data_IF_416439145225
#
_entry.id   IF_416439145225
#
_cell.length_a   1.000
_cell.length_b   1.000
_cell.length_c   1.000
_cell.angle_alpha   90.00
_cell.angle_beta   90.00
_cell.angle_gamma   90.00
#
_symmetry.space_group_name_H-M   'P 1'
#
loop_
_entity.id
_entity.type
_entity.pdbx_description
1 polymer ?
#
# COMPACT_ATOMS: atom_id res chain seq x y z
N UNK A 1 19.16 -54.48 44.59
CA UNK A 1 18.30 -53.79 43.13
C UNK A 1 18.43 -52.62 43.15
N UNK A 2 19.15 -52.56 41.68
CA UNK A 2 19.26 -50.75 40.96
C UNK A 2 17.89 -50.74 40.14
N UNK A 3 17.45 -50.14 40.37
CA UNK A 3 16.07 -49.71 39.79
C UNK A 3 16.80 -48.31 38.98
N UNK A 4 16.36 -48.50 37.43
CA UNK A 4 16.67 -47.62 36.38
C UNK A 4 15.31 -47.26 35.72
N UNK A 5 15.48 -45.37 36.34
CA UNK A 5 14.50 -45.12 35.79
C UNK A 5 14.70 -44.26 34.46
N UNK A 6 14.10 -44.40 33.38
CA UNK A 6 13.68 -43.46 32.35
C UNK A 6 12.58 -42.23 32.51
N UNK A 7 13.05 -41.37 32.27
CA UNK A 7 12.54 -40.23 31.94
C UNK A 7 12.79 -39.64 30.85
N UNK A 8 11.26 -39.63 30.46
CA UNK A 8 11.19 -38.95 28.64
C UNK A 8 10.18 -37.68 28.97
N UNK A 9 10.68 -37.15 27.90
CA UNK A 9 10.23 -35.46 27.77
C UNK A 9 9.37 -35.57 26.34
N UNK A 10 8.45 -34.89 26.51
CA UNK A 10 7.88 -34.30 25.05
C UNK A 10 8.24 -33.83 24.27
N UNK A 11 8.59 -34.37 22.95
CA UNK A 11 9.30 -33.55 22.13
C UNK A 11 8.33 -32.26 21.80
N UNK A 12 8.78 -30.70 21.46
CA UNK A 12 8.09 -29.35 21.56
C UNK A 12 8.82 -28.96 20.38
N UNK A 13 8.14 -27.88 19.97
CA UNK A 13 8.77 -26.96 19.08
C UNK A 13 8.19 -25.64 19.20
N UNK A 14 9.02 -24.58 19.01
CA UNK A 14 8.57 -22.74 19.39
C UNK A 14 7.85 -22.53 17.39
N UNK A 15 6.52 -22.48 17.83
CA UNK A 15 5.90 -21.48 16.81
C UNK A 15 5.73 -20.20 17.56
N UNK A 16 6.53 -19.47 16.09
CA UNK A 16 6.45 -17.85 15.96
C UNK A 16 6.04 -17.35 14.62
N UNK A 17 4.41 -16.24 15.14
CA UNK A 17 3.70 -15.96 13.96
C UNK A 17 4.05 -13.89 14.53
N UNK A 18 3.81 -13.72 13.15
CA UNK A 18 3.82 -12.26 13.26
C UNK A 18 2.83 -11.44 12.05
N UNK A 19 2.25 -10.57 12.11
CA UNK A 19 1.36 -10.18 11.04
C UNK A 19 2.02 -9.35 10.75
N UNK A 20 2.31 -8.81 9.40
CA UNK A 20 3.11 -7.99 8.28
C UNK A 20 2.59 -7.20 7.28
N UNK A 21 1.97 -6.27 7.54
CA UNK A 21 1.96 -5.08 8.40
C UNK A 21 1.33 -4.97 10.16
N UNK A 22 1.56 -5.15 11.01
CA UNK A 22 0.85 -5.16 12.56
C UNK A 22 -0.90 -4.85 12.29
N UNK A 23 -0.67 -3.49 11.65
CA UNK A 23 -1.79 -2.93 11.85
C UNK A 23 -2.77 -3.28 10.71
N UNK A 24 -2.45 -3.67 9.83
CA UNK A 24 -3.62 -4.42 8.50
C UNK A 24 -4.06 -5.38 8.71
N UNK A 25 -3.86 -6.27 9.79
CA UNK A 25 -5.25 -7.53 10.46
C UNK A 25 -3.74 -8.24 11.87
N UNK A 26 -4.90 -9.41 11.85
CA UNK A 26 -4.66 -9.86 13.04
C UNK A 26 -4.80 -11.80 12.25
N UNK A 27 -4.58 -12.51 13.55
CA UNK A 27 -4.37 -14.11 13.02
C UNK A 27 -5.43 -14.77 14.11
N UNK A 28 -6.10 -15.07 14.22
CA UNK A 28 -7.24 -15.87 15.28
C UNK A 28 -6.21 -17.67 15.36
N UNK A 29 -5.68 -18.06 16.21
CA UNK A 29 -5.40 -19.19 16.76
C UNK A 29 -6.76 -20.16 17.43
N UNK A 30 -7.53 -20.96 17.23
CA UNK A 30 -7.95 -22.37 17.57
C UNK A 30 -7.59 -22.33 19.14
N UNK A 31 -8.16 -21.82 20.03
CA UNK A 31 -7.90 -22.45 21.67
C UNK A 31 -7.09 -21.01 22.15
N UNK A 32 -6.23 -20.21 21.26
CA UNK A 32 -5.63 -19.23 21.81
C UNK A 32 -5.98 -17.53 21.65
N UNK A 33 -6.59 -17.53 20.86
CA UNK A 33 -7.78 -16.40 20.82
C UNK A 33 -6.83 -15.82 19.56
N UNK A 34 -6.96 -14.34 19.21
CA UNK A 34 -6.63 -13.74 18.24
C UNK A 34 -5.43 -12.58 18.87
N UNK A 35 -4.68 -12.17 17.87
CA UNK A 35 -3.34 -11.22 17.99
C UNK A 35 -2.93 -10.93 16.52
N UNK A 36 -1.84 -10.15 17.01
CA UNK A 36 -0.94 -9.92 16.12
C UNK A 36 0.22 -10.48 15.94
N UNK A 37 0.73 -10.94 17.23
CA UNK A 37 1.70 -12.18 17.24
C UNK A 37 1.16 -13.49 18.52
N UNK A 38 1.97 -14.16 17.87
CA UNK A 38 2.08 -15.19 18.97
C UNK A 38 3.42 -15.89 18.88
N UNK A 39 3.79 -16.06 20.36
CA UNK A 39 4.64 -17.15 20.63
C UNK A 39 4.63 -18.07 21.53
N UNK A 40 4.47 -19.63 21.00
CA UNK A 40 4.04 -20.89 22.20
C UNK A 40 5.14 -21.91 21.64
N UNK A 41 5.43 -22.92 22.66
CA UNK A 41 5.94 -24.03 22.47
C UNK A 41 4.52 -24.94 22.38
N UNK A 42 4.85 -26.07 21.22
CA UNK A 42 4.13 -26.94 20.65
C UNK A 42 3.97 -28.06 21.08
N UNK A 43 3.66 -29.08 21.86
CA UNK A 43 3.96 -30.36 21.64
C UNK A 43 3.93 -31.28 19.90
N UNK A 44 5.29 -32.26 20.25
CA UNK A 44 4.66 -32.91 19.01
C UNK A 44 3.84 -33.43 18.43
N UNK A 45 3.20 -33.59 17.08
CA UNK A 45 1.71 -34.41 16.76
C UNK A 45 0.42 -33.30 17.01
N UNK A 46 0.68 -32.28 17.76
CA UNK A 46 -0.53 -31.34 17.89
C UNK A 46 -0.79 -30.88 16.79
N UNK A 47 -2.18 -30.42 16.36
CA UNK A 47 -2.98 -29.73 15.09
C UNK A 47 -3.27 -28.47 15.76
N UNK A 48 -2.64 -27.56 14.80
CA UNK A 48 -2.84 -25.97 14.06
C UNK A 48 -3.04 -25.30 13.60
N UNK A 49 -4.55 -24.78 13.82
CA UNK A 49 -5.44 -24.30 12.94
C UNK A 49 -5.75 -22.74 13.29
N UNK A 50 -5.20 -21.90 11.96
CA UNK A 50 -4.67 -20.27 12.10
C UNK A 50 -5.39 -19.88 11.22
N UNK A 51 -6.12 -18.66 11.30
CA UNK A 51 -7.40 -17.73 10.42
C UNK A 51 -6.47 -16.05 10.28
N UNK A 52 -6.19 -16.01 9.12
CA UNK A 52 -5.82 -14.68 8.81
C UNK A 52 -7.27 -13.86 8.90
N UNK A 53 -6.97 -12.31 10.14
CA UNK A 53 -7.79 -11.69 9.91
C UNK A 53 -7.56 -10.19 9.45
N UNK A 54 -8.03 -9.97 8.27
CA UNK A 54 -7.61 -8.42 7.75
C UNK A 54 -8.55 -7.62 8.29
N UNK A 55 -8.28 -6.18 8.89
CA UNK A 55 -8.89 -5.43 9.48
C UNK A 55 -9.48 -4.68 7.84
N UNK A 56 -10.32 -3.83 8.06
CA UNK A 56 -11.85 -3.41 7.29
C UNK A 56 -10.55 -2.03 6.27
N UNK A 57 -10.62 -2.57 4.84
CA UNK A 57 -10.13 -1.78 4.05
C UNK A 57 -8.36 -2.29 3.51
N UNK A 58 -8.19 -3.88 3.96
CA UNK A 58 -7.10 -4.71 3.70
C UNK A 58 -7.60 -6.12 3.52
N UNK A 59 -6.39 -7.00 2.69
CA UNK A 59 -6.63 -8.24 2.24
C UNK A 59 -5.67 -8.75 2.53
N UNK A 60 -5.70 -9.99 2.76
CA UNK A 60 -5.03 -11.36 2.95
C UNK A 60 -4.57 -11.78 2.27
N UNK A 61 -2.72 -11.64 1.65
CA UNK A 61 -2.22 -11.73 0.61
C UNK A 61 -1.17 -13.55 0.82
N UNK A 62 -1.03 -13.57 1.66
CA UNK A 62 0.00 -14.74 2.03
C UNK A 62 0.90 -14.80 3.45
N UNK A 63 0.58 -16.19 3.99
CA UNK A 63 1.93 -16.60 4.82
C UNK A 63 2.55 -17.02 4.08
N UNK A 64 3.94 -16.79 4.91
CA UNK A 64 5.22 -16.52 4.52
C UNK A 64 6.11 -17.33 5.50
N UNK A 65 6.90 -18.16 5.21
CA UNK A 65 7.92 -18.93 6.66
C UNK A 65 9.29 -19.61 6.08
N UNK A 66 10.29 -19.17 6.11
CA UNK A 66 11.39 -19.35 6.48
C UNK A 66 11.73 -21.28 6.45
N UNK A 67 11.56 -21.75 6.92
CA UNK A 67 11.63 -22.96 7.13
C UNK A 67 10.45 -24.22 7.13
N UNK A 68 9.25 -23.17 6.83
CA UNK A 68 7.80 -24.20 6.57
C UNK A 68 7.07 -23.86 5.14
N UNK A 69 7.12 -24.93 4.62
CA UNK A 69 6.57 -24.35 2.79
C UNK A 69 4.99 -24.98 3.61
N UNK A 70 3.89 -23.78 3.63
CA UNK A 70 2.42 -24.02 3.30
C UNK A 70 1.88 -24.31 1.92
N UNK A 71 0.79 -25.69 1.89
CA UNK A 71 0.26 -26.28 0.88
C UNK A 71 -0.54 -25.30 -0.33
N UNK A 72 -1.04 -24.13 0.90
CA UNK A 72 -1.54 -23.18 0.36
C UNK A 72 -1.31 -21.90 0.68
N UNK A 73 -0.62 -21.33 0.53
CA UNK A 73 0.10 -20.02 1.25
C UNK A 73 -0.71 -18.44 1.14
N UNK A 74 -1.71 -18.69 0.30
CA UNK A 74 -2.79 -17.56 -0.30
C UNK A 74 -3.89 -17.64 0.15
N UNK A 75 -4.44 -19.28 1.19
CA UNK A 75 -5.34 -19.35 1.88
C UNK A 75 -5.49 -18.68 2.94
N UNK A 76 -6.23 -17.80 3.70
CA UNK A 76 -6.39 -17.49 4.82
C UNK A 76 -6.64 -18.32 6.17
N UNK A 77 -7.11 -19.55 5.64
CA UNK A 77 -6.85 -20.77 6.60
C UNK A 77 -5.96 -21.47 6.76
N UNK A 78 -4.96 -21.62 7.60
CA UNK A 78 -3.75 -22.61 7.41
C UNK A 78 -4.25 -23.70 8.72
N UNK A 79 -3.53 -24.82 8.16
CA UNK A 79 -3.78 -26.03 9.61
C UNK A 79 -2.18 -26.28 9.14
N UNK A 80 -1.52 -26.45 10.50
CA UNK A 80 -0.05 -27.09 10.56
C UNK A 80 -0.01 -28.55 11.45
N UNK A 81 0.24 -29.50 10.31
CA UNK A 81 -0.01 -30.98 11.15
C UNK A 81 1.12 -31.38 11.46
N UNK A 82 1.70 -32.08 12.47
CA UNK A 82 3.06 -32.41 12.83
C UNK A 82 4.70 -31.87 12.74
N UNK A 83 4.50 -30.98 13.28
CA UNK A 83 5.30 -29.64 13.72
C UNK A 83 6.91 -30.47 13.78
N UNK A 84 7.98 -30.30 13.71
CA UNK A 84 8.97 -31.59 13.57
C UNK A 84 10.55 -30.77 13.99
N UNK A 85 10.02 -29.34 14.17
CA UNK A 85 11.37 -28.36 14.02
C UNK A 85 10.54 -26.76 14.42
N UNK A 86 11.05 -25.72 14.88
CA UNK A 86 10.65 -24.50 15.39
C UNK A 86 10.03 -23.98 13.74
N UNK A 87 9.19 -22.78 13.47
CA UNK A 87 8.88 -22.39 12.90
C UNK A 87 8.55 -20.93 12.71
N UNK A 88 8.66 -19.98 12.31
CA UNK A 88 8.61 -18.65 11.99
C UNK A 88 8.06 -18.44 10.92
N UNK A 89 6.47 -17.98 11.37
CA UNK A 89 5.24 -17.48 10.23
C UNK A 89 5.05 -15.69 10.06
N UNK A 90 4.89 -15.69 8.93
CA UNK A 90 4.26 -14.56 8.55
C UNK A 90 3.00 -14.35 8.18
N UNK A 91 1.88 -13.55 8.27
CA UNK A 91 1.17 -13.69 7.45
C UNK A 91 1.13 -12.63 7.03
N UNK A 92 0.75 -12.10 5.95
CA UNK A 92 0.88 -10.84 5.05
C UNK A 92 -0.40 -10.49 4.96
N UNK A 93 -0.49 -8.89 5.01
CA UNK A 93 -1.35 -8.16 4.59
C UNK A 93 -1.09 -7.22 3.60
N UNK A 94 -2.33 -6.73 2.65
CA UNK A 94 -1.91 -5.39 2.34
C UNK A 94 -3.53 -4.68 1.74
N UNK A 95 -3.10 -3.34 1.52
CA UNK A 95 -4.50 -2.77 1.19
C UNK A 95 -5.03 -3.05 0.10
N UNK A 96 -6.41 -3.23 0.46
CA UNK A 96 -7.26 -3.22 -0.96
C UNK A 96 -7.13 -2.49 -1.83
N UNK A 97 -7.30 -2.34 -3.59
CA UNK A 97 -6.98 -1.29 -3.97
C UNK A 97 -8.51 -0.51 -3.81
N UNK A 98 -8.73 0.70 -4.08
CA UNK A 98 -10.00 1.56 -3.46
C UNK A 98 -10.86 1.19 -4.94
N UNK A 99 -11.94 1.33 -4.90
CA UNK A 99 -13.42 1.72 -5.51
C UNK A 99 -14.03 2.89 -6.45
N UNK A 100 -13.81 2.66 -7.68
CA UNK A 100 -14.28 3.46 -8.52
C UNK A 100 -15.45 3.56 -8.83
N UNK A 101 -16.27 4.74 -8.00
CA UNK A 101 -17.30 5.51 -8.79
C UNK A 101 -17.54 6.55 -9.74
N UNK A 102 -18.09 6.43 -10.71
CA UNK A 102 -17.95 7.43 -11.73
C UNK A 102 -19.86 7.53 -11.61
N UNK A 103 -19.94 8.61 -11.86
CA UNK A 103 -21.28 9.21 -12.18
C UNK A 103 -21.53 10.42 -13.07
N UNK A 104 -22.09 9.72 -14.07
CA UNK A 104 -22.49 10.20 -15.64
C UNK A 104 -23.56 11.37 -15.25
N UNK A 105 -24.31 12.31 -15.91
CA UNK A 105 -25.07 13.53 -15.92
C UNK A 105 -25.70 13.02 -17.41
N UNK A 106 -27.25 12.67 -17.36
CA UNK A 106 -28.09 12.55 -18.86
C UNK A 106 -29.10 13.39 -18.29
N UNK A 107 -29.99 14.29 -19.37
CA UNK A 107 -29.04 14.86 -20.57
C UNK A 107 -27.54 15.53 -19.85
N UNK A 108 -26.46 15.60 -21.14
CA UNK A 108 -25.29 16.21 -20.37
C UNK A 108 -26.02 17.95 -20.01
N UNK A 109 -25.35 18.49 -18.99
CA UNK A 109 -26.03 19.55 -18.45
C UNK A 109 -27.06 20.07 -17.88
N UNK A 110 -27.88 18.97 -17.44
CA UNK A 110 -29.38 18.87 -16.80
C UNK A 110 -29.34 18.96 -15.49
N UNK A 111 -28.21 18.83 -14.97
CA UNK A 111 -27.66 18.95 -13.73
C UNK A 111 -26.58 18.59 -13.09
N UNK A 112 -26.21 17.81 -12.17
CA UNK A 112 -25.03 17.67 -11.04
C UNK A 112 -24.94 16.56 -10.28
N UNK A 113 -24.05 15.81 -10.18
CA UNK A 113 -24.09 15.09 -9.09
C UNK A 113 -22.62 15.08 -8.06
N UNK A 114 -23.15 14.59 -6.77
CA UNK A 114 -22.08 14.13 -5.81
C UNK A 114 -21.97 12.62 -5.36
N UNK A 115 -20.47 12.56 -5.10
CA UNK A 115 -20.36 10.79 -4.59
C UNK A 115 -19.20 10.26 -5.83
N UNK A 116 -19.36 10.67 -6.87
CA UNK A 116 -17.75 10.08 -8.02
C UNK A 116 -16.75 10.31 -6.86
N UNK A 117 -15.84 9.13 -7.20
CA UNK A 117 -14.67 9.47 -6.34
C UNK A 117 -14.05 7.81 -6.33
N UNK A 118 -13.01 7.46 -5.51
CA UNK A 118 -12.13 6.75 -5.29
C UNK A 118 -12.55 6.44 -3.80
N UNK A 119 -13.07 5.01 -3.57
CA UNK A 119 -13.24 5.12 -2.24
C UNK A 119 -12.65 3.51 -1.61
N UNK A 120 -12.98 3.17 -0.08
CA UNK A 120 -13.17 1.86 0.41
C UNK A 120 -14.56 1.55 0.21
N UNK A 121 -14.11 -0.19 0.42
CA UNK A 121 -15.84 -0.54 0.52
C UNK A 121 -16.45 0.11 1.50
N UNK A 122 -18.02 0.64 0.98
CA UNK A 122 -18.66 1.15 1.47
C UNK A 122 -20.63 0.80 1.22
N UNK A 123 -21.15 -0.15 2.19
CA UNK A 123 -22.06 -0.37 1.88
C UNK A 123 -23.30 0.49 1.50
N UNK A 124 -22.55 1.64 2.44
CA UNK A 124 -23.92 2.81 1.85
C UNK A 124 -23.23 4.16 1.79
N UNK A 125 -22.74 3.95 0.38
CA UNK A 125 -21.91 4.98 0.16
C UNK A 125 -23.02 6.21 -0.36
N UNK A 126 -22.96 7.73 0.25
CA UNK A 126 -24.11 8.65 -0.51
C UNK A 126 -23.92 9.20 -1.69
N UNK A 127 -25.06 9.54 -2.56
CA UNK A 127 -25.05 10.01 -3.91
C UNK A 127 -26.00 10.98 -3.56
N UNK A 128 -25.78 11.84 -4.35
CA UNK A 128 -26.79 13.63 -4.21
C UNK A 128 -26.63 13.67 -5.97
N UNK A 129 -28.10 14.39 -6.89
CA UNK A 129 -28.17 14.73 -7.47
C UNK A 129 -29.20 16.12 -7.34
N UNK A 130 -28.91 17.41 -8.27
CA UNK A 130 -29.18 18.41 -8.07
C UNK A 130 -29.62 19.04 -9.66
N UNK A 131 -30.84 19.14 -10.01
CA UNK A 131 -31.12 19.80 -11.16
C UNK A 131 -30.47 21.43 -11.40
N UNK A 132 -30.71 21.31 -12.74
CA UNK A 132 -30.24 22.64 -13.20
C UNK A 132 -31.65 23.95 -13.55
N UNK A 133 -31.96 24.57 -13.48
CA UNK A 133 -33.13 25.73 -13.75
C UNK A 133 -33.50 24.99 -15.48
N UNK A 134 -34.83 24.36 -15.09
CA UNK A 134 -35.18 24.05 -16.58
C UNK A 134 -35.45 22.49 -16.39
N UNK A 135 -35.11 21.84 -15.45
CA UNK A 135 -34.47 20.25 -15.58
C UNK A 135 -35.65 19.87 -13.99
N UNK A 136 -35.74 18.32 -13.79
CA UNK A 136 -36.42 18.07 -12.66
C UNK A 136 -35.42 16.92 -12.58
N UNK A 137 -35.02 16.37 -11.68
CA UNK A 137 -34.31 14.41 -11.34
C UNK A 137 -35.70 13.58 -11.41
N UNK A 138 -34.97 12.60 -12.48
CA UNK A 138 -36.26 11.75 -12.34
C UNK A 138 -35.70 10.53 -12.44
N UNK A 139 -34.30 10.51 -12.06
CA UNK A 139 -34.01 8.80 -11.43
C UNK A 139 -32.67 8.30 -11.36
N UNK A 140 -32.28 7.62 -10.90
CA UNK A 140 -30.67 7.29 -10.44
C UNK A 140 -30.86 6.00 -11.74
N UNK A 141 -29.64 5.44 -12.34
CA UNK A 141 -29.36 3.83 -13.05
C UNK A 141 -27.98 3.62 -12.74
N UNK A 142 -28.21 2.56 -12.27
CA UNK A 142 -27.08 1.61 -11.97
C UNK A 142 -27.26 0.73 -10.93
N UNK A 143 -26.39 -0.27 -10.86
CA UNK A 143 -26.74 -1.15 -9.46
C UNK A 143 -26.03 -0.69 -8.44
N UNK A 144 -26.80 -1.47 -7.22
CA UNK A 144 -26.47 -1.08 -5.86
C UNK A 144 -27.35 0.01 -5.07
N UNK A 145 -27.84 0.64 -5.94
CA UNK A 145 -28.60 2.29 -5.79
C UNK A 145 -29.79 1.47 -4.47
N UNK A 146 -29.46 2.39 -3.09
CA UNK A 146 -31.10 1.70 -2.69
C UNK A 146 -32.43 2.06 -2.82
N UNK A 147 -32.28 3.84 -3.43
CA UNK A 147 -33.78 4.19 -3.94
C UNK A 147 -33.41 5.10 -5.15
N UNK A 148 -33.62 4.22 -6.11
CA UNK A 148 -33.24 5.23 -7.61
C UNK A 148 -34.21 6.53 -7.76
N UNK A 149 -35.13 6.48 -7.20
CA UNK A 149 -36.32 7.63 -7.66
C UNK A 149 -35.99 9.00 -6.39
N UNK A 150 -35.22 9.04 -6.04
CA UNK A 150 -34.75 9.78 -4.82
C UNK A 150 -33.65 10.75 -5.09
N UNK A 151 -33.13 11.59 -5.27
CA UNK A 151 -32.30 12.39 -5.78
C UNK A 151 -31.26 12.41 -4.68
N UNK A 152 -30.95 11.92 -3.62
CA UNK A 152 -30.51 12.30 -2.35
C UNK A 152 -30.54 10.55 -1.65
N UNK A 153 -29.55 9.99 -2.23
CA UNK A 153 -29.76 8.67 -2.01
C UNK A 153 -28.33 7.49 -1.40
N UNK A 154 -27.96 6.41 -1.64
CA UNK A 154 -26.68 5.59 -1.06
C UNK A 154 -27.26 4.51 -2.10
N UNK A 155 -25.22 4.00 -2.42
CA UNK A 155 -25.40 2.80 -3.09
C UNK A 155 -24.12 1.99 -2.28
N UNK A 156 -24.55 0.59 -2.72
CA UNK A 156 -23.45 0.01 -2.35
C UNK A 156 -22.75 -0.27 -3.07
N UNK A 157 -21.15 0.36 -2.81
CA UNK A 157 -20.23 0.45 -3.01
C UNK A 157 -19.00 -1.11 -2.81
N UNK A 158 -19.25 -1.73 -3.24
CA UNK A 158 -18.76 -3.33 -3.44
C UNK A 158 -17.89 -3.80 -4.62
N UNK A 159 -17.71 -2.69 -5.73
CA UNK A 159 -16.70 -3.22 -6.17
C UNK A 159 -16.71 -1.49 -7.57
N UNK A 160 -15.83 -1.50 -8.39
CA UNK A 160 -16.07 -0.16 -9.21
C UNK A 160 -17.30 -0.41 -10.17
N UNK A 161 -18.08 0.95 -10.03
CA UNK A 161 -19.32 1.25 -10.42
C UNK A 161 -18.97 2.66 -11.26
N UNK A 162 -20.18 2.18 -12.69
CA UNK A 162 -20.48 3.18 -12.85
C UNK A 162 -22.16 3.45 -13.08
N UNK A 163 -22.44 5.24 -12.41
CA UNK A 163 -24.24 5.30 -12.42
C UNK A 163 -24.36 6.40 -12.91
N UNK A 164 -25.66 6.73 -13.53
CA UNK A 164 -26.17 7.57 -14.19
C UNK A 164 -27.31 8.42 -13.35
N UNK A 165 -27.46 9.58 -13.23
CA UNK A 165 -28.38 10.37 -12.67
C UNK A 165 -29.22 11.23 -14.57
N UNK A 166 -30.34 10.31 -14.18
CA UNK A 166 -30.95 11.14 -15.38
C UNK A 166 -31.64 12.33 -15.07
N UNK A 167 -32.09 13.18 -15.68
CA UNK A 167 -33.22 14.91 -15.73
C UNK A 167 -33.82 14.49 -16.79
N UNK A 168 -34.94 15.18 -16.76
CA UNK A 168 -35.98 15.64 -17.67
C UNK A 168 -36.31 17.01 -17.87
N UNK A 169 -36.73 17.97 -18.78
CA UNK A 169 -37.02 19.05 -18.50
C UNK A 169 -38.36 19.35 -17.86
N UNK A 170 -38.38 20.11 -17.25
CA UNK A 170 -39.35 20.94 -15.80
C UNK A 170 -40.20 21.84 -17.00
N UNK A 171 -41.71 20.90 -17.44
CA UNK A 171 -42.47 21.83 -18.27
C UNK A 171 -43.24 23.18 -17.60
N UNK A 172 -43.23 23.46 -16.68
CA UNK A 172 -43.63 24.45 -15.63
C UNK A 172 -42.38 25.91 -15.47
N UNK A 173 -40.84 25.57 -15.83
CA UNK A 173 -39.97 26.08 -15.58
C UNK A 173 -40.18 27.66 -17.46
N UNK A 174 -40.17 28.73 -15.89
CA UNK A 174 -40.11 29.95 -17.17
C UNK A 174 -38.98 29.93 -17.48
N UNK A 175 -38.59 30.13 -18.71
CA UNK A 175 -37.21 30.34 -19.58
C UNK A 175 -36.28 31.48 -18.72
N UNK A 176 -35.53 31.32 -17.93
CA UNK A 176 -34.47 32.37 -17.24
C UNK A 176 -33.43 31.86 -18.38
N UNK A 177 -32.78 32.55 -18.58
CA UNK A 177 -31.42 32.08 -19.65
C UNK A 177 -30.58 31.79 -18.54
N UNK A 178 -30.20 30.62 -18.88
CA UNK A 178 -29.84 29.72 -17.82
C UNK A 178 -27.78 29.89 -17.76
N UNK A 179 -27.24 30.79 -18.50
CA UNK A 179 -26.28 31.38 -18.32
C UNK A 179 -25.62 32.63 -17.05
N UNK A 180 -25.95 31.87 -15.74
CA UNK A 180 -25.42 33.53 -14.89
C UNK A 180 -26.10 32.60 -13.41
N UNK A 181 -25.77 31.61 -13.57
CA UNK A 181 -26.23 30.86 -11.91
C UNK A 181 -25.17 31.31 -10.87
N UNK A 182 -24.37 31.84 -11.41
CA UNK A 182 -22.71 31.81 -10.91
C UNK A 182 -22.14 31.05 -9.98
N UNK A 183 -22.49 29.29 -10.44
CA UNK A 183 -21.88 28.29 -10.14
C UNK A 183 -21.24 27.70 -11.13
N UNK A 184 -20.32 27.26 -10.56
CA UNK A 184 -18.91 26.18 -11.36
C UNK A 184 -19.14 24.59 -11.07
N UNK A 185 -18.91 23.61 -12.29
CA UNK A 185 -18.34 22.72 -12.25
C UNK A 185 -17.10 22.22 -11.73
N UNK A 186 -16.19 21.76 -10.58
CA UNK A 186 -15.00 20.97 -10.26
C UNK A 186 -14.94 19.82 -9.96
N UNK A 187 -14.70 19.18 -11.11
CA UNK A 187 -13.71 17.68 -11.15
C UNK A 187 -12.60 17.50 -10.84
N UNK A 188 -12.61 17.01 -9.44
CA UNK A 188 -10.70 16.08 -8.82
C UNK A 188 -10.86 14.96 -9.16
N UNK A 189 -9.78 14.50 -10.03
CA UNK A 189 -9.24 13.23 -10.80
C UNK A 189 -7.85 13.03 -9.89
N UNK A 190 -7.65 11.94 -9.76
CA UNK A 190 -6.73 11.06 -9.53
C UNK A 190 -5.75 10.91 -11.19
N UNK A 191 -4.30 11.01 -11.11
CA UNK A 191 -4.16 10.78 -12.38
C UNK A 191 -3.73 9.48 -12.54
N UNK A 192 -3.84 8.85 -11.77
CA UNK A 192 -4.04 7.13 -11.92
C UNK A 192 -4.35 6.48 -10.46
N UNK A 193 -5.62 5.95 -10.53
CA UNK A 193 -6.58 5.30 -9.84
C UNK A 193 -5.67 4.56 -8.96
N UNK A 194 -4.55 3.67 -9.37
CA UNK A 194 -3.92 2.94 -8.30
C UNK A 194 -2.81 3.68 -7.15
N UNK A 195 -2.27 5.04 -7.35
CA UNK A 195 -1.35 5.77 -6.97
C UNK A 195 -1.73 6.59 -5.86
N UNK A 196 -3.90 7.09 -5.94
CA UNK A 196 -4.00 7.96 -4.76
C UNK A 196 -5.23 8.33 -5.39
N UNK A 197 -6.03 8.87 -4.53
CA UNK A 197 -7.15 9.37 -4.57
C UNK A 197 -7.10 11.14 -4.51
N UNK A 198 -8.46 11.64 -4.87
CA UNK A 198 -8.43 13.14 -5.41
C UNK A 198 -9.98 13.70 -4.81
N UNK A 199 -10.20 14.51 -4.04
CA UNK A 199 -11.52 15.01 -3.57
C UNK A 199 -11.58 16.28 -3.75
N UNK A 200 -12.84 16.97 -3.32
CA UNK A 200 -13.27 18.50 -3.20
C UNK A 200 -14.25 18.64 -4.83
N UNK A 201 -14.53 17.56 -5.77
CA UNK A 201 -15.64 17.84 -6.33
C UNK A 201 -16.48 18.11 -6.19
N UNK A 202 -17.38 19.13 -7.22
CA UNK A 202 -18.88 19.66 -6.52
C UNK A 202 -19.14 20.63 -7.48
N UNK A 203 -20.20 21.04 -7.05
CA UNK A 203 -20.33 22.43 -7.62
C UNK A 203 -20.44 23.75 -6.33
N UNK A 204 -19.46 24.74 -7.23
CA UNK A 204 -19.56 25.97 -6.13
C UNK A 204 -19.27 27.34 -7.38
N UNK A 205 -19.59 28.40 -6.28
CA UNK A 205 -19.73 29.72 -6.65
C UNK A 205 -18.17 30.00 -6.69
N UNK A 206 -17.73 30.95 -7.10
CA UNK A 206 -16.52 31.23 -7.93
C UNK A 206 -15.58 31.66 -6.41
N UNK A 207 -14.56 31.66 -6.25
CA UNK A 207 -13.47 31.50 -5.54
C UNK A 207 -12.79 30.39 -4.96
N UNK A 208 -12.27 30.31 -4.04
CA UNK A 208 -10.72 29.13 -3.11
C UNK A 208 -12.04 28.12 -2.41
N UNK A 209 -12.07 27.15 -3.40
CA UNK A 209 -12.46 25.65 -2.77
C UNK A 209 -11.34 25.09 -2.48
N UNK A 210 -11.65 24.06 -1.31
CA UNK A 210 -10.78 23.57 -0.58
C UNK A 210 -10.74 21.53 -1.34
N UNK A 211 -9.58 21.25 -1.51
CA UNK A 211 -9.13 20.06 -2.72
C UNK A 211 -8.07 19.34 -1.37
N UNK A 212 -8.45 17.90 -1.56
CA UNK A 212 -7.80 17.35 -1.12
C UNK A 212 -6.96 15.75 -1.85
N UNK A 213 -5.98 15.42 -1.46
CA UNK A 213 -5.33 14.12 -2.11
C UNK A 213 -4.53 13.20 -1.28
N UNK A 214 -4.55 12.19 -1.20
CA UNK A 214 -4.15 10.76 -0.22
C UNK A 214 -3.36 9.75 -1.41
N UNK A 215 -2.60 9.74 -1.17
CA UNK A 215 -1.73 9.17 -1.62
C UNK A 215 -1.68 7.53 -1.37
N UNK A 216 -1.93 6.33 -2.31
CA UNK A 216 -2.10 5.11 -1.89
C UNK A 216 -0.77 4.71 -0.75
N UNK A 217 -0.42 3.38 -0.65
CA UNK A 217 0.42 2.61 -0.38
C UNK A 217 1.47 2.77 -1.27
N UNK A 218 2.90 2.88 -0.88
CA UNK A 218 3.73 3.12 -2.10
C UNK A 218 4.28 4.63 -2.94
N UNK A 219 3.10 5.27 -2.60
CA UNK A 219 3.08 6.53 -3.55
C UNK A 219 3.09 7.67 -2.56
N UNK A 220 3.69 8.70 -3.26
CA UNK A 220 3.64 10.40 -2.49
C UNK A 220 2.89 11.05 -3.51
N UNK A 221 1.89 11.80 -2.89
CA UNK A 221 1.31 13.30 -3.39
C UNK A 221 2.48 13.95 -4.05
N UNK A 222 2.67 14.36 -5.36
CA UNK A 222 3.48 15.29 -6.15
C UNK A 222 3.28 16.95 -6.45
N UNK A 223 1.86 16.66 -7.08
CA UNK A 223 0.80 18.09 -7.22
C UNK A 223 -0.01 18.02 -8.08
N UNK A 224 -0.84 19.14 -7.41
CA UNK A 224 -1.69 19.53 -8.19
C UNK A 224 -1.67 20.19 -10.00
N UNK A 225 -2.45 19.95 -10.51
CA UNK A 225 -2.37 20.42 -12.09
C UNK A 225 -3.98 20.64 -12.58
N UNK A 226 -4.22 21.80 -13.40
CA UNK A 226 -5.59 22.12 -14.02
C UNK A 226 -6.18 23.08 -13.47
N UNK A 227 -5.32 23.71 -12.96
CA UNK A 227 -5.40 25.33 -12.97
C UNK A 227 -4.77 26.28 -11.82
N UNK A 228 -5.33 27.22 -11.21
CA UNK A 228 -4.58 27.71 -9.52
C UNK A 228 -5.01 27.31 -8.52
N UNK A 229 -4.03 26.96 -7.54
CA UNK A 229 -3.74 26.66 -6.53
C UNK A 229 -3.54 27.71 -5.64
N UNK A 230 -3.74 27.58 -4.26
CA UNK A 230 -2.86 28.15 -3.32
C UNK A 230 -1.43 27.50 -2.85
N UNK A 231 -1.22 26.37 -3.10
CA UNK A 231 -0.06 25.71 -3.23
C UNK A 231 -0.54 24.61 -3.77
N UNK A 232 0.32 24.64 -4.85
CA UNK A 232 -0.15 23.47 -5.97
C UNK A 232 0.64 22.16 -5.41
N UNK A 233 1.53 22.21 -4.18
CA UNK A 233 2.71 21.14 -3.62
C UNK A 233 1.90 20.44 -3.04
N UNK A 234 1.11 21.26 -1.98
CA UNK A 234 0.65 20.86 -0.28
C UNK A 234 -0.63 19.66 -1.42
N UNK A 235 -0.43 18.63 -0.46
CA UNK A 235 -1.79 17.61 -0.48
C UNK A 235 -3.06 18.24 0.01
N UNK A 236 -3.20 19.00 0.42
CA UNK A 236 -4.60 19.42 1.19
C UNK A 236 -4.22 21.02 0.84
N UNK A 237 -5.21 21.97 0.19
CA UNK A 237 -4.51 23.04 -0.46
C UNK A 237 -5.92 23.77 -1.30
N UNK A 238 -5.90 24.55 -1.63
CA UNK A 238 -7.25 25.54 -1.96
C UNK A 238 -7.06 25.71 -3.65
N UNK A 239 -8.13 25.40 -4.49
CA UNK A 239 -8.17 25.85 -5.84
C UNK A 239 -9.30 27.20 -6.33
N UNK A 240 -8.61 27.61 -7.00
CA UNK A 240 -8.95 29.03 -7.13
C UNK A 240 -9.98 28.37 -8.88
N UNK A 241 -11.29 28.55 -8.64
CA UNK A 241 -12.37 27.83 -9.40
C UNK A 241 -13.57 29.54 -10.09
N UNK A 242 -13.20 29.38 -10.98
CA UNK A 242 -13.81 30.56 -12.30
C UNK A 242 -14.39 30.18 -13.19
N UNK A 243 -14.72 28.67 -14.10
CA UNK A 243 -14.88 28.38 -14.81
C UNK A 243 -15.16 26.94 -14.58
N UNK A 244 -16.07 26.04 -15.22
CA UNK A 244 -15.73 24.70 -14.83
C UNK A 244 -14.58 24.05 -15.28
N UNK A 245 -14.16 23.13 -14.28
CA UNK A 245 -12.85 23.05 -14.09
C UNK A 245 -12.71 21.13 -13.87
N UNK A 246 -11.09 20.73 -14.71
CA UNK A 246 -11.38 19.15 -13.85
C UNK A 246 -9.54 19.37 -13.41
N UNK A 247 -9.20 19.51 -12.21
CA UNK A 247 -7.94 19.57 -11.70
C UNK A 247 -7.71 17.95 -11.54
N UNK A 248 -6.49 17.49 -11.13
CA UNK A 248 -5.57 16.38 -11.36
C UNK A 248 -4.70 15.99 -10.30
N UNK A 249 -5.15 15.35 -8.88
CA UNK A 249 -4.05 15.20 -8.23
C UNK A 249 -2.98 13.78 -8.83
N UNK A 250 -1.78 14.47 -9.05
CA UNK A 250 -0.79 13.57 -9.33
C UNK A 250 0.14 12.88 -8.08
N UNK A 251 0.56 11.80 -8.56
CA UNK A 251 1.32 11.50 -7.97
C UNK A 251 2.84 10.62 -8.10
N UNK A 252 3.96 10.31 -7.38
CA UNK A 252 5.11 9.72 -7.57
C UNK A 252 5.25 8.40 -7.02
N UNK A 253 6.29 7.70 -7.28
CA UNK A 253 6.27 6.35 -6.64
C UNK A 253 7.34 7.08 -5.32
N UNK A 254 6.88 6.33 -3.55
CA UNK A 254 8.13 6.71 -2.97
C UNK A 254 9.04 5.90 -2.97
N UNK A 255 9.82 6.54 -2.90
CA UNK A 255 11.36 5.80 -2.78
C UNK A 255 11.47 5.14 -1.65
N UNK A 256 11.95 3.81 -1.69
CA UNK A 256 12.37 2.55 -0.59
C UNK A 256 13.56 3.09 0.40
N UNK A 257 14.52 3.19 -0.18
CA UNK A 257 15.07 4.25 0.47
C UNK A 257 15.48 5.80 0.61
N UNK A 258 15.10 6.21 1.88
CA UNK A 258 14.56 7.34 2.32
C UNK A 258 15.59 8.68 1.49
N UNK A 259 15.32 9.24 1.31
CA UNK A 259 16.27 10.65 0.61
C UNK A 259 16.45 10.21 -0.84
N UNK A 260 15.81 9.37 -1.85
CA UNK A 260 16.48 9.21 -2.62
C UNK A 260 15.70 9.96 -3.99
N UNK A 261 16.62 10.08 -4.70
CA UNK A 261 15.99 10.93 -5.64
C UNK A 261 15.60 10.06 -6.79
N UNK A 262 14.00 10.55 -7.43
CA UNK A 262 13.72 10.09 -8.76
C UNK A 262 14.30 10.08 -10.01
N UNK A 263 15.04 9.46 -10.73
CA UNK A 263 15.56 9.78 -12.04
C UNK A 263 14.85 9.23 -13.04
N UNK A 264 13.33 9.00 -12.82
CA UNK A 264 12.46 8.23 -13.45
C UNK A 264 12.42 6.56 -14.29
N UNK A 265 11.34 5.91 -14.65
CA UNK A 265 11.55 4.72 -15.15
C UNK A 265 11.51 3.52 -13.44
N UNK A 266 11.89 3.97 -12.92
CA UNK A 266 11.57 3.07 -11.83
C UNK A 266 13.01 3.50 -10.58
N UNK A 267 13.79 4.53 -12.09
CA UNK A 267 14.95 4.39 -11.13
C UNK A 267 15.27 5.67 -10.31
N UNK A 268 16.11 5.04 -9.19
CA UNK A 268 16.22 5.97 -7.84
C UNK A 268 17.86 6.48 -7.46
N UNK A 269 18.37 7.38 -7.24
CA UNK A 269 19.43 7.86 -6.37
C UNK A 269 19.23 7.99 -4.93
N UNK A 270 20.06 7.07 -4.49
CA UNK A 270 20.18 7.40 -2.66
C UNK A 270 21.52 7.84 -2.88
N UNK A 271 22.01 8.58 -2.00
CA UNK A 271 23.90 9.43 -1.74
C UNK A 271 24.24 8.54 -1.62
N UNK A 272 24.29 7.52 -0.50
CA UNK A 272 24.75 6.60 0.21
C UNK A 272 24.69 5.39 -0.16
N UNK A 273 23.25 4.76 -0.35
CA UNK A 273 22.89 3.41 -1.26
C UNK A 273 23.49 3.45 -2.08
N UNK A 274 23.27 4.46 -3.35
CA UNK A 274 23.96 3.89 -4.89
C UNK A 274 22.32 4.06 -5.87
N UNK A 275 22.45 3.80 -6.69
CA UNK A 275 21.26 3.64 -7.38
C UNK A 275 20.80 2.70 -7.72
N UNK A 276 19.57 2.43 -7.45
CA UNK A 276 18.65 0.87 -6.87
C UNK A 276 17.41 1.54 -8.28
N UNK A 277 16.80 0.26 -8.93
CA UNK A 277 15.52 0.20 -9.77
C UNK A 277 14.42 -0.68 -8.33
N UNK A 278 13.34 -0.25 -8.59
CA UNK A 278 12.10 -0.63 -7.88
C UNK A 278 10.74 -0.96 -8.19
N UNK A 279 9.74 -1.52 -8.32
CA UNK A 279 8.46 -1.23 -7.87
C UNK A 279 7.92 -0.91 -6.99
N UNK A 280 7.15 -0.39 -7.15
CA UNK A 280 6.40 -0.11 -5.85
C UNK A 280 5.76 -0.61 -4.98
N UNK A 281 6.01 -0.68 -3.45
CA UNK A 281 5.16 -1.81 -2.59
C UNK A 281 6.21 -3.30 -2.60
N UNK A 282 7.43 -3.14 -3.45
CA UNK A 282 8.02 -4.74 -3.26
C UNK A 282 9.60 -3.95 -2.53
N UNK A 283 9.90 -4.91 -1.86
CA UNK A 283 11.41 -5.28 -1.44
C UNK A 283 12.56 -5.46 -1.89
N UNK A 284 11.91 -5.92 -3.10
CA UNK A 284 13.13 -6.60 -4.25
C UNK A 284 13.56 -5.45 -5.08
N UNK A 285 14.48 -5.02 -4.74
CA UNK A 285 15.04 -4.12 -5.87
C UNK A 285 16.50 -4.34 -6.79
N UNK A 286 16.54 -3.91 -8.06
CA UNK A 286 17.69 -4.36 -9.01
C UNK A 286 18.71 -2.85 -8.79
N UNK A 287 19.91 -3.12 -7.85
CA UNK A 287 21.20 -2.21 -7.57
C UNK A 287 21.68 -2.31 -8.80
N UNK A 288 22.31 -1.17 -9.06
CA UNK A 288 23.84 -0.51 -10.09
C UNK A 288 24.96 -1.73 -10.08
N UNK A 289 25.37 -2.05 -9.21
CA UNK A 289 26.37 -2.38 -8.57
C UNK A 289 25.91 -4.21 -8.09
N UNK A 290 25.26 -4.30 -7.16
CA UNK A 290 24.95 -5.15 -6.34
C UNK A 290 24.40 -6.27 -6.91
N UNK A 291 23.02 -5.87 -7.98
CA UNK A 291 22.68 -6.82 -8.84
C UNK A 291 20.93 -6.74 -8.23
N UNK A 292 20.11 -7.92 -8.20
CA UNK A 292 18.84 -7.87 -7.51
C UNK A 292 18.98 -8.66 -6.13
N UNK A 293 18.38 -7.47 -4.99
CA UNK A 293 18.70 -7.65 -3.48
C UNK A 293 17.52 -7.48 -2.73
N UNK A 294 16.88 -8.00 -1.63
CA UNK A 294 15.89 -8.05 -1.18
C UNK A 294 16.27 -7.18 0.42
N UNK A 295 15.45 -6.33 -0.08
CA UNK A 295 15.78 -4.73 1.58
C UNK A 295 14.59 -5.52 2.59
N UNK A 296 15.27 -4.99 3.54
CA UNK A 296 14.38 -5.52 5.30
C UNK A 296 15.03 -4.03 6.14
N UNK A 297 14.71 -3.05 5.87
CA UNK A 297 14.29 -1.82 6.21
C UNK A 297 14.19 -1.74 7.69
N UNK A 298 14.49 -1.09 9.00
CA UNK A 298 14.44 -0.90 9.64
C UNK A 298 14.04 0.73 10.29
N UNK A 299 13.00 1.03 11.16
CA UNK A 299 12.92 2.33 11.31
C UNK A 299 14.26 3.11 11.52
N UNK A 300 15.32 2.45 11.81
CA UNK A 300 16.75 3.50 11.95
C UNK A 300 17.72 3.62 10.83
N UNK A 301 17.34 3.85 9.77
CA UNK A 301 17.89 3.76 8.26
C UNK A 301 18.79 2.73 8.05
N UNK A 302 19.14 1.64 8.91
CA UNK A 302 19.85 0.50 8.55
C UNK A 302 18.85 -0.59 8.00
N UNK A 303 19.85 -1.57 7.39
CA UNK A 303 19.10 -2.45 6.36
C UNK A 303 19.79 -3.38 6.04
N UNK A 304 18.97 -4.67 6.44
CA UNK A 304 19.34 -5.96 5.99
C UNK A 304 18.74 -6.17 4.66
N UNK A 305 20.34 -6.63 3.95
CA UNK A 305 20.23 -6.47 2.42
C UNK A 305 20.30 -8.30 2.38
N UNK A 306 19.31 -9.13 1.74
CA UNK A 306 19.87 -10.15 0.76
C UNK A 306 20.21 -9.87 -0.48
N UNK A 307 21.42 -10.97 -0.80
CA UNK A 307 22.37 -10.60 -1.95
C UNK A 307 21.82 -12.03 -2.65
N UNK A 308 21.38 -12.04 -3.77
CA UNK A 308 21.51 -13.75 -4.37
C UNK A 308 22.77 -13.93 -4.94
N UNK A 309 23.78 -12.66 -5.16
CA UNK A 309 25.21 -12.91 -5.75
C UNK A 309 25.86 -13.95 -4.54
N UNK A 310 25.96 -13.23 -3.34
CA UNK A 310 26.34 -14.23 -2.09
C UNK A 310 25.50 -14.82 -1.32
N UNK A 311 24.17 -15.19 -1.98
CA UNK A 311 23.68 -16.10 -1.45
C UNK A 311 23.26 -15.62 0.13
N UNK A 312 23.32 -14.65 0.80
CA UNK A 312 23.79 -14.35 2.24
C UNK A 312 23.51 -12.69 2.30
N UNK A 313 22.69 -12.70 3.85
CA UNK A 313 22.14 -11.24 4.40
C UNK A 313 23.77 -10.47 4.75
N UNK A 314 23.41 -9.64 4.52
CA UNK A 314 24.33 -8.65 4.57
C UNK A 314 23.54 -7.34 5.97
N UNK A 315 24.35 -6.55 6.21
CA UNK A 315 23.72 -5.49 7.03
C UNK A 315 24.42 -4.18 6.69
N UNK A 316 23.58 -3.34 6.02
CA UNK A 316 24.36 -1.42 5.64
C UNK A 316 23.37 -0.64 6.35
N UNK A 317 24.22 0.45 6.53
CA UNK A 317 23.76 1.66 6.93
C UNK A 317 24.14 2.94 6.41
N UNK A 318 23.77 3.95 6.12
CA UNK A 318 24.44 5.33 5.80
C UNK A 318 25.43 5.57 6.84
N UNK A 319 25.44 5.60 7.96
CA UNK A 319 26.75 5.73 8.77
C UNK A 319 27.87 4.64 8.58
N UNK A 320 27.68 3.72 7.65
CA UNK A 320 28.47 2.86 7.39
C UNK A 320 29.59 3.13 5.76
N UNK A 321 28.94 3.63 4.79
CA UNK A 321 29.42 4.25 4.10
C UNK A 321 30.27 3.28 3.13
N UNK A 322 29.62 2.24 2.55
CA UNK A 322 30.56 1.02 1.33
C UNK A 322 30.61 0.06 2.50
N UNK A 323 31.16 -0.37 3.81
CA UNK A 323 30.92 -0.90 4.35
C UNK A 323 29.50 -2.04 4.67
N UNK A 324 29.46 -3.51 4.68
CA UNK A 324 29.02 -3.93 5.10
C UNK A 324 29.19 -5.58 5.96
N UNK A 325 28.12 -5.43 7.09
CA UNK A 325 28.29 -6.94 7.48
C UNK A 325 27.86 -8.25 7.09
N UNK A 326 28.38 -8.92 6.35
CA UNK A 326 28.05 -10.39 6.20
C UNK A 326 27.40 -11.42 6.91
N UNK A 327 26.51 -11.78 7.38
CA UNK A 327 26.13 -13.00 8.51
C UNK A 327 26.58 -13.82 9.06
N UNK A 328 26.73 -14.69 7.87
CA UNK A 328 27.25 -16.02 8.01
C UNK A 328 28.52 -15.93 8.09
N UNK A 329 29.26 -14.86 8.34
CA UNK A 329 30.88 -15.13 8.40
C UNK A 329 31.35 -13.67 9.96
N UNK A 330 29.99 -13.34 10.06
CA UNK A 330 30.11 -12.26 11.21
C UNK A 330 31.73 -11.62 11.27
N UNK A 331 31.75 -10.96 9.51
CA UNK A 331 32.93 -10.38 9.26
C UNK A 331 32.16 -8.98 8.54
N UNK A 332 32.71 -7.97 8.30
CA UNK A 332 32.68 -6.98 7.92
C UNK A 332 33.58 -6.77 6.67
N UNK A 333 32.88 -6.94 5.20
CA UNK A 333 33.14 -6.85 3.56
C UNK A 333 33.29 -5.21 2.97
N UNK A 334 34.13 -5.40 2.44
CA UNK A 334 34.06 -3.83 1.99
C UNK A 334 33.56 -4.09 0.28
N UNK A 335 32.58 -2.94 -0.12
CA UNK A 335 32.46 -3.53 -1.43
C UNK A 335 33.01 -2.12 -2.43
N UNK A 336 33.76 -2.67 -3.44
CA UNK A 336 34.45 -1.78 -4.16
C UNK A 336 33.27 -1.30 -5.74
N UNK A 337 32.90 -0.12 -5.24
CA UNK A 337 31.73 0.30 -6.70
C UNK A 337 32.51 0.20 -7.52
N UNK A 338 33.40 0.96 -7.92
CA UNK A 338 34.08 1.35 -9.21
C UNK A 338 34.63 -0.35 -9.83
N UNK A 339 35.13 -1.20 -8.88
CA UNK A 339 35.41 -2.50 -9.80
C UNK A 339 34.40 -3.64 -9.54
N UNK A 340 33.09 -3.27 -9.10
CA UNK A 340 31.85 -4.09 -8.44
C UNK A 340 32.41 -5.58 -7.74
N UNK A 341 33.30 -5.09 -6.98
CA UNK A 341 33.96 -6.44 -6.27
C UNK A 341 33.76 -6.36 -4.64
N UNK A 342 33.33 -7.23 -4.04
CA UNK A 342 33.66 -7.49 -2.19
C UNK A 342 34.49 -7.90 -2.20
N UNK A 343 35.49 -7.21 -1.02
CA UNK A 343 37.21 -7.55 -0.43
C UNK A 343 36.71 -8.14 1.13
N UNK A 344 36.60 -9.18 1.60
CA UNK A 344 37.19 -9.19 3.52
C UNK A 344 38.79 -9.00 3.74
N UNK A 345 38.84 -8.51 4.83
CA UNK A 345 39.81 -8.16 5.32
C UNK A 345 39.86 -9.50 6.29
N UNK A 346 41.20 -10.15 6.43
CA UNK A 346 41.07 -11.12 7.36
C UNK A 346 42.84 -10.76 8.07
N UNK A 347 42.57 -10.49 9.47
CA UNK A 347 43.66 -9.95 10.11
C UNK A 347 44.56 -11.45 10.96
N UNK A 348 45.80 -11.78 10.85
CA UNK A 348 46.63 -13.04 11.22
C UNK A 348 46.63 -12.73 12.98
N UNK A 349 46.30 -13.59 13.63
CA UNK A 349 46.04 -13.52 15.12
C UNK A 349 47.47 -13.20 16.08
N UNK A 350 48.47 -13.30 15.79
CA UNK A 350 49.66 -13.43 16.06
C UNK A 350 50.85 -11.95 15.12
N UNK A 351 50.10 -11.33 14.09
CA UNK A 351 51.19 -10.33 13.36
C UNK A 351 49.87 -9.01 13.13
N UNK A 352 50.71 -8.21 13.19
CA UNK A 352 49.75 -6.93 12.56
C UNK A 352 50.15 -6.69 11.17
N UNK A 353 49.52 -7.80 10.69
CA UNK A 353 49.40 -8.20 9.21
C UNK A 353 47.89 -9.10 8.66
N UNK A 354 47.30 -8.67 7.60
CA UNK A 354 46.23 -9.00 7.20
C UNK A 354 46.33 -8.90 6.08
N UNK A 355 45.62 -10.03 5.27
CA UNK A 355 45.33 -9.69 3.64
C UNK A 355 44.08 -9.23 3.50
N UNK A 356 43.78 -9.10 2.24
CA UNK A 356 42.45 -8.85 1.34
C UNK A 356 41.94 -9.92 0.64
N UNK A 357 40.95 -10.53 0.71
CA UNK A 357 40.38 -11.51 0.10
C UNK A 357 39.22 -10.86 -0.73
N UNK A 358 39.35 -11.51 -1.92
CA UNK A 358 38.26 -11.20 -3.71
C UNK A 358 37.16 -11.62 -3.21
N UNK A 359 35.66 -11.90 -3.10
CA UNK A 359 34.58 -13.44 -3.49
C UNK A 359 34.30 -12.82 -4.84
#
# INVERSE_FOLDING_TARGET
DVTVEAIFEELAFELLIHCSPEAKGSVRWDGKGESNTFSHTIPYGEEINLYALPNQGYGFVRWVSTNFQSPNPENPVLTITGMDQNIELNATFSQNPPLYLNIEISPQSAGWAIGHGAYDYDSSHLIFAKTNPGYLFSRWSGEGIQNQLNANTSINLDQNKTVTAYFVEDPNSEIVDSNNSGLFNLLAISSHAEQGIAAGSGVYGPGWIGVFAQASEGYLFDRWTGGEFSDSTASNTQYRLSNDSIIIANFKTKPIITDSIDLGSGWFLSEWFGTYWMYPNQNWVFHSTHGWIYLHINDNEDIWVWSDRLSAWMWTAMSTNQWYYLHPQSAWIYFDHSANLYFSFEDYPNSMNGSWYQY
#
